data_IF_121408748229
#
_entry.id   IF_121408748229
#
_cell.length_a   1.000
_cell.length_b   1.000
_cell.length_c   1.000
_cell.angle_alpha   90.00
_cell.angle_beta   90.00
_cell.angle_gamma   90.00
#
_symmetry.space_group_name_H-M   'P 1'
#
loop_
_entity.id
_entity.type
_entity.pdbx_description
1 polymer ?
#
# COMPACT_ATOMS: atom_id res chain seq x y z
N UNK A 1 3.43 10.94 3.40
CA UNK A 1 4.14 10.63 2.29
C UNK A 1 4.82 11.99 1.90
N UNK A 2 3.71 12.55 1.23
CA UNK A 2 4.37 14.14 0.80
C UNK A 2 4.95 15.40 1.85
N UNK A 3 4.28 15.13 3.01
CA UNK A 3 4.56 15.69 4.42
C UNK A 3 6.27 15.79 4.49
N UNK A 4 6.89 14.44 4.02
CA UNK A 4 8.58 14.15 4.46
C UNK A 4 9.14 14.71 3.48
N UNK A 5 8.66 15.36 2.01
CA UNK A 5 9.44 16.25 1.40
C UNK A 5 9.51 17.50 1.29
N UNK A 6 8.73 18.32 2.07
CA UNK A 6 8.32 19.47 2.89
C UNK A 6 9.65 19.61 3.90
N UNK A 7 9.40 18.50 4.63
CA UNK A 7 10.41 18.73 5.99
C UNK A 7 11.87 18.40 5.91
N UNK A 8 11.99 17.54 4.68
CA UNK A 8 13.92 17.46 4.08
C UNK A 8 13.42 19.12 3.48
N UNK A 9 13.04 19.58 2.44
CA UNK A 9 13.00 20.81 1.71
C UNK A 9 13.34 21.83 2.94
N UNK A 10 12.51 22.07 4.11
CA UNK A 10 12.50 22.77 5.07
C UNK A 10 14.20 22.85 6.27
N UNK A 11 14.64 22.13 5.89
CA UNK A 11 15.96 21.62 6.73
C UNK A 11 16.94 21.99 5.57
N UNK A 12 16.68 21.92 3.87
CA UNK A 12 17.78 22.11 3.04
C UNK A 12 17.99 23.29 2.66
N UNK A 13 16.78 24.21 2.69
CA UNK A 13 16.43 25.21 1.87
C UNK A 13 16.21 25.19 0.70
N UNK A 14 15.08 23.84 -0.03
CA UNK A 14 15.16 23.35 -1.08
C UNK A 14 13.70 23.65 -1.44
N UNK A 15 12.96 24.40 -1.10
CA UNK A 15 11.42 24.08 -0.99
C UNK A 15 10.73 23.99 -2.18
N UNK A 16 11.69 24.91 -3.43
CA UNK A 16 10.82 24.74 -4.57
C UNK A 16 11.39 23.53 -5.53
N UNK A 17 12.20 22.87 -4.98
CA UNK A 17 12.32 21.81 -6.04
C UNK A 17 11.48 20.97 -5.45
N UNK A 18 11.38 20.77 -3.85
CA UNK A 18 10.68 20.03 -3.33
C UNK A 18 8.71 19.87 -4.03
N UNK A 19 8.38 21.11 -4.07
CA UNK A 19 6.93 21.13 -4.84
C UNK A 19 6.96 20.58 -6.21
N UNK A 20 8.16 20.81 -6.78
CA UNK A 20 8.23 20.44 -8.03
C UNK A 20 7.97 18.74 -8.53
N UNK A 21 9.03 18.22 -7.37
CA UNK A 21 8.68 16.60 -6.85
C UNK A 21 7.30 15.70 -6.56
N UNK A 22 6.48 16.93 -5.37
CA UNK A 22 5.39 16.70 -4.95
C UNK A 22 4.34 16.62 -6.46
N UNK A 23 4.53 17.61 -6.94
CA UNK A 23 3.33 18.36 -8.20
C UNK A 23 3.85 16.63 -8.86
N UNK A 24 5.21 16.26 -9.54
CA UNK A 24 5.01 15.27 -10.32
C UNK A 24 4.54 14.05 -9.75
N UNK A 25 4.80 13.27 -8.64
CA UNK A 25 4.21 12.38 -7.72
C UNK A 25 2.83 12.39 -7.49
N UNK A 26 2.25 13.91 -7.55
CA UNK A 26 0.78 13.99 -7.54
C UNK A 26 -0.12 13.82 -8.83
N UNK A 27 0.75 14.08 -9.94
CA UNK A 27 -0.16 13.92 -11.63
C UNK A 27 0.53 12.47 -11.57
N UNK A 28 1.39 11.31 -11.25
CA UNK A 28 1.50 10.34 -11.63
C UNK A 28 0.61 9.61 -10.59
N UNK A 29 0.06 10.15 -8.92
CA UNK A 29 -1.06 9.15 -8.82
C UNK A 29 -2.19 9.34 -9.07
N UNK A 30 -2.59 10.30 -9.23
CA UNK A 30 -3.99 11.15 -10.48
C UNK A 30 -4.01 9.93 -11.61
N UNK A 31 -3.03 10.25 -12.29
CA UNK A 31 -3.22 9.03 -13.60
C UNK A 31 -3.47 8.00 -13.45
N UNK A 32 -2.37 6.90 -12.13
CA UNK A 32 -2.57 6.03 -11.95
C UNK A 32 -4.43 5.35 -11.54
N UNK A 33 -4.69 6.50 -11.09
CA UNK A 33 -6.19 6.65 -10.25
C UNK A 33 -7.42 6.69 -11.41
N UNK A 34 -6.88 7.43 -12.34
CA UNK A 34 -7.76 7.47 -13.51
C UNK A 34 -8.30 6.17 -14.48
N UNK A 35 -7.18 5.23 -14.33
CA UNK A 35 -6.76 4.07 -15.05
C UNK A 35 -7.50 3.19 -14.61
N UNK A 36 -8.26 3.24 -13.09
CA UNK A 36 -8.69 2.46 -12.33
C UNK A 36 -10.43 2.38 -12.06
N UNK A 37 -10.60 3.92 -12.03
CA UNK A 37 -11.97 4.62 -11.89
C UNK A 37 -13.62 3.70 -12.63
N UNK A 38 -12.58 2.95 -13.66
CA UNK A 38 -14.13 2.10 -14.20
C UNK A 38 -13.99 1.09 -14.13
N UNK A 39 -13.20 0.31 -12.77
CA UNK A 39 -13.95 -1.16 -12.67
C UNK A 39 -14.48 -0.45 -11.47
N UNK A 40 -16.14 -1.50 -11.68
CA UNK A 40 -16.82 -1.81 -10.94
C UNK A 40 -16.54 -2.42 -9.58
N UNK A 41 -15.77 -3.25 -9.78
CA UNK A 41 -15.37 -4.11 -8.25
C UNK A 41 -14.32 -3.88 -8.10
N UNK A 42 -13.97 -3.45 -7.15
CA UNK A 42 -12.73 -3.69 -6.15
C UNK A 42 -12.21 -4.66 -5.91
N UNK A 43 -10.79 -5.38 -6.41
CA UNK A 43 -10.48 -6.94 -6.26
C UNK A 43 -9.76 -6.70 -5.04
N UNK A 44 -10.19 -7.90 -4.11
CA UNK A 44 -9.23 -8.56 -2.77
C UNK A 44 -8.32 -8.38 -3.04
N UNK A 45 -6.86 -7.92 -2.52
CA UNK A 45 -5.67 -8.56 -2.15
C UNK A 45 -5.04 -8.82 -1.43
N UNK A 46 -4.44 -9.84 -0.81
CA UNK A 46 -3.36 -10.41 -0.10
C UNK A 46 -1.84 -9.71 -0.18
N UNK A 47 -1.95 -9.34 0.92
CA UNK A 47 -0.13 -8.53 0.49
C UNK A 47 0.55 -9.26 2.08
N UNK A 48 1.17 -10.05 1.36
CA UNK A 48 2.48 -11.09 2.23
C UNK A 48 3.85 -10.81 2.10
N UNK A 49 4.20 -10.45 3.18
CA UNK A 49 6.03 -10.07 3.51
C UNK A 49 6.80 -10.88 3.99
N UNK A 50 8.11 -11.36 3.74
CA UNK A 50 8.72 -11.59 5.00
C UNK A 50 9.64 -10.68 5.97
N UNK A 51 9.25 -10.79 7.27
CA UNK A 51 9.77 -9.47 8.06
C UNK A 51 11.33 -9.54 8.23
N UNK A 52 12.25 -10.79 8.08
CA UNK A 52 13.09 -11.10 8.58
C UNK A 52 13.44 -12.72 8.11
N UNK A 53 14.61 -12.82 7.93
CA UNK A 53 15.42 -14.44 8.19
C UNK A 53 14.79 -15.33 8.96
N UNK A 54 13.67 -16.09 8.25
CA UNK A 54 12.97 -17.31 8.91
C UNK A 54 12.09 -16.55 9.85
N UNK A 55 11.77 -15.13 9.33
CA UNK A 55 10.58 -15.18 9.90
C UNK A 55 8.78 -15.82 8.86
N UNK A 56 8.16 -16.25 9.21
CA UNK A 56 6.91 -16.52 8.44
C UNK A 56 6.59 -15.10 7.66
N UNK A 57 5.16 -15.40 6.22
CA UNK A 57 5.09 -14.60 5.74
C UNK A 57 3.58 -14.04 6.49
N UNK A 58 4.02 -12.14 7.03
CA UNK A 58 3.34 -11.71 7.20
C UNK A 58 2.21 -10.75 6.42
N UNK A 59 0.84 -10.90 7.13
CA UNK A 59 0.19 -10.42 6.33
C UNK A 59 0.10 -8.86 6.48
N UNK A 60 0.40 -7.85 5.33
CA UNK A 60 0.77 -6.62 5.80
C UNK A 60 -0.46 -6.05 6.26
N UNK A 61 -0.49 -5.16 6.99
CA UNK A 61 -1.81 -4.21 7.34
C UNK A 61 -1.68 -2.82 7.96
N UNK A 62 -2.34 -1.77 8.33
CA UNK A 62 -2.70 -0.68 7.40
C UNK A 62 -0.96 0.20 7.88
N UNK A 63 -0.26 -0.15 8.64
CA UNK A 63 1.47 0.75 8.90
C UNK A 63 1.77 0.27 7.46
N UNK A 64 1.82 -0.56 6.35
CA UNK A 64 2.52 -0.84 5.31
C UNK A 64 2.24 0.17 4.34
N UNK A 65 3.46 0.40 3.96
CA UNK A 65 3.13 1.09 2.51
C UNK A 65 2.65 -0.03 1.27
N UNK A 66 2.63 -1.15 1.03
CA UNK A 66 1.97 -1.46 0.62
C UNK A 66 0.04 -1.52 0.79
N UNK A 67 0.01 -1.73 1.64
CA UNK A 67 -1.27 -1.25 1.97
C UNK A 67 -1.92 -0.08 1.41
N UNK A 68 -1.40 1.31 1.29
CA UNK A 68 -1.57 2.35 0.84
C UNK A 68 -1.54 2.20 -0.59
N UNK A 69 -0.95 1.45 -1.09
CA UNK A 69 -0.29 1.30 -2.79
C UNK A 69 -1.93 0.48 -3.09
N UNK A 70 -2.59 -0.85 -2.52
CA UNK A 70 -3.28 -1.46 -2.87
C UNK A 70 -4.69 -0.20 -2.94
N UNK A 71 -4.85 0.26 -2.03
CA UNK A 71 -6.02 1.02 -1.68
C UNK A 71 -5.42 2.19 -3.30
N UNK A 72 -4.25 2.98 -3.25
CA UNK A 72 -4.65 3.51 -4.32
C UNK A 72 -4.80 3.30 -5.46
N UNK A 73 -4.54 1.96 -5.92
CA UNK A 73 -4.99 1.32 -7.24
C UNK A 73 -6.45 0.46 -7.19
N UNK A 74 -7.12 0.57 -5.95
CA UNK A 74 -8.55 0.56 -6.54
C UNK A 74 -8.81 -0.54 -5.98
N UNK A 75 -7.84 -1.23 -5.28
CA UNK A 75 -8.01 -2.66 -4.33
C UNK A 75 -8.66 -2.85 -3.31
N UNK A 76 -9.03 -3.77 -2.39
CA UNK A 76 -9.35 -3.83 -1.20
C UNK A 76 -8.20 -4.70 -0.30
N UNK A 77 -7.39 -4.65 0.33
CA UNK A 77 -6.80 -4.66 1.31
C UNK A 77 -6.99 -5.81 2.01
N UNK A 78 -6.61 -7.59 1.60
CA UNK A 78 -7.11 -8.74 2.48
C UNK A 78 -6.80 -8.49 4.17
N UNK A 79 -5.76 -7.35 4.84
CA UNK A 79 -6.10 -7.13 6.05
C UNK A 79 -7.19 -6.40 6.82
N UNK A 80 -7.76 -5.50 5.87
CA UNK A 80 -9.15 -4.59 5.98
C UNK A 80 -10.38 -5.72 6.30
N UNK A 81 -10.39 -6.81 5.02
CA UNK A 81 -11.28 -8.11 5.00
C UNK A 81 -11.20 -8.89 6.43
N UNK A 82 -10.00 -9.37 6.99
CA UNK A 82 -9.61 -9.99 8.18
C UNK A 82 -9.79 -9.39 9.54
N UNK A 83 -10.36 -7.87 9.83
CA UNK A 83 -10.11 -6.93 10.37
C UNK A 83 -8.99 -6.75 10.95
N UNK A 84 -8.22 -6.96 10.44
CA UNK A 84 -6.54 -6.81 10.73
C UNK A 84 -5.75 -4.93 11.25
N UNK A 85 -5.97 -4.75 12.70
CA UNK A 85 -5.47 -2.89 12.64
C UNK A 85 -4.20 -3.18 12.49
N UNK A 86 -3.29 -4.41 12.79
CA UNK A 86 -1.65 -4.27 11.91
C UNK A 86 -1.26 -5.60 11.09
N UNK A 87 -0.15 -5.52 11.10
CA UNK A 87 0.43 -6.60 10.60
C UNK A 87 0.51 -7.62 11.53
N UNK A 88 0.32 -9.43 10.40
CA UNK A 88 0.01 -10.27 11.17
C UNK A 88 0.87 -11.62 10.80
N UNK A 89 0.83 -12.72 11.59
CA UNK A 89 1.68 -14.28 10.38
C UNK A 89 0.35 -14.03 9.93
N UNK A 90 0.98 -14.83 8.83
CA UNK A 90 -0.58 -15.31 7.93
C UNK A 90 -0.45 -17.01 8.39
N UNK A 91 -1.96 -16.97 8.43
CA UNK A 91 -2.21 -18.54 8.57
C UNK A 91 -3.07 -19.48 7.44
N UNK A 92 -2.97 -20.45 7.47
CA UNK A 92 -3.75 -21.20 6.29
C UNK A 92 -5.09 -20.36 6.17
N UNK A 93 -6.02 -20.83 7.34
CA UNK A 93 -7.08 -20.30 8.02
C UNK A 93 -7.69 -18.36 6.95
N UNK A 94 -6.77 -17.67 7.53
CA UNK A 94 -6.68 -16.26 6.84
C UNK A 94 -6.60 -16.54 5.39
N UNK A 95 -6.47 -17.55 4.94
CA UNK A 95 -6.13 -17.40 3.00
C UNK A 95 -7.37 -17.88 2.81
N UNK A 96 -7.48 -18.80 3.39
CA UNK A 96 -9.27 -20.29 2.90
C UNK A 96 -10.19 -18.47 3.67
N UNK A 97 -10.45 -18.27 4.36
CA UNK A 97 -11.33 -17.41 4.61
C UNK A 97 -11.73 -15.76 4.00
N UNK A 98 -10.32 -15.47 3.72
CA UNK A 98 -10.30 -14.13 3.08
C UNK A 98 -10.53 -14.12 1.40
N UNK A 99 -10.24 -15.53 0.78
CA UNK A 99 -10.28 -15.90 -0.82
C UNK A 99 -9.68 -14.80 -1.38
N UNK A 100 -8.99 -14.57 -1.64
CA UNK A 100 -8.52 -13.08 -2.68
C UNK A 100 -8.27 -13.80 -4.12
N UNK A 101 -8.75 -12.44 -4.51
CA UNK A 101 -8.65 -12.84 -6.30
C UNK A 101 -6.95 -12.27 -6.38
N UNK A 102 -6.39 -11.70 -5.59
CA UNK A 102 -4.58 -11.19 -5.76
C UNK A 102 -4.14 -11.69 -4.78
N UNK A 103 -2.91 -12.32 -4.70
CA UNK A 103 -1.51 -12.31 -3.60
C UNK A 103 -0.24 -11.27 -4.12
N UNK A 104 0.02 -10.33 -3.74
CA UNK A 104 1.20 -9.53 -3.69
C UNK A 104 2.35 -10.28 -2.57
N UNK A 105 3.48 -10.75 -3.41
CA UNK A 105 4.47 -10.93 -2.94
C UNK A 105 5.41 -10.11 -2.59
N UNK A 106 5.92 -9.62 -1.41
CA UNK A 106 7.04 -8.29 -1.01
C UNK A 106 8.00 -8.55 -0.45
N UNK A 107 9.23 -8.77 -0.67
CA UNK A 107 10.70 -9.12 -0.71
C UNK A 107 10.90 -8.19 0.15
#
# INVERSE_FOLDING_TARGET
MMQNYHDIAQLLGEEEKAEEIIHQMEQKIKQAQSLVKNYNQAPSVLILSQVGSNTGPYILGPSSIAYDLVQLAGGTPGSDLLGLEKSSPASIEHIIDMDPDYIILVE
#
